data_IF_804705343600
#
_entry.id   IF_804705343600
#
_cell.length_a   1.000
_cell.length_b   1.000
_cell.length_c   1.000
_cell.angle_alpha   90.00
_cell.angle_beta   90.00
_cell.angle_gamma   90.00
#
_symmetry.space_group_name_H-M   'P 1'
#
loop_
_entity.id
_entity.type
_entity.pdbx_description
1 polymer ?
#
# COMPACT_ATOMS: atom_id res chain seq x y z
N UNK A 1 19.70 -6.47 -23.91
CA UNK A 1 18.33 -7.07 -24.35
C UNK A 1 18.38 -8.54 -23.75
N UNK A 2 16.97 -8.68 -23.10
CA UNK A 2 16.60 -9.88 -22.47
C UNK A 2 16.58 -11.64 -23.33
N UNK A 3 17.35 -12.07 -23.07
CA UNK A 3 17.58 -13.35 -23.56
C UNK A 3 16.52 -14.10 -23.43
N UNK A 4 15.74 -14.67 -24.44
CA UNK A 4 14.95 -15.38 -24.29
C UNK A 4 14.75 -17.07 -24.50
N UNK A 5 14.93 -17.77 -23.43
CA UNK A 5 15.46 -19.52 -24.14
C UNK A 5 14.00 -20.42 -23.39
N UNK A 6 13.60 -20.67 -25.20
CA UNK A 6 12.70 -21.95 -24.86
C UNK A 6 13.14 -23.11 -24.24
N UNK A 7 12.31 -23.85 -22.94
CA UNK A 7 11.71 -24.74 -22.46
C UNK A 7 10.76 -25.42 -22.42
N UNK A 8 11.07 -26.68 -21.61
CA UNK A 8 9.67 -27.63 -21.65
C UNK A 8 8.71 -27.14 -20.31
N UNK A 9 7.16 -27.28 -20.35
CA UNK A 9 6.80 -26.86 -19.10
C UNK A 9 7.06 -27.82 -17.89
N UNK A 10 7.35 -28.83 -17.82
CA UNK A 10 8.71 -29.17 -16.69
C UNK A 10 9.61 -28.45 -16.59
N UNK A 11 10.17 -28.06 -17.17
CA UNK A 11 11.43 -27.05 -16.53
C UNK A 11 11.08 -25.52 -16.31
N UNK A 12 9.99 -25.48 -17.09
CA UNK A 12 9.61 -24.57 -16.18
C UNK A 12 8.48 -24.62 -14.62
N UNK A 13 7.71 -25.74 -14.57
CA UNK A 13 7.60 -25.91 -13.25
C UNK A 13 8.60 -26.31 -12.21
N UNK A 14 9.97 -26.52 -12.54
CA UNK A 14 10.79 -27.19 -11.71
C UNK A 14 11.65 -25.24 -11.61
N UNK A 15 11.38 -24.20 -12.22
CA UNK A 15 12.31 -22.77 -12.14
C UNK A 15 11.24 -22.02 -11.50
N UNK A 16 10.14 -22.27 -11.24
CA UNK A 16 8.81 -21.47 -11.07
C UNK A 16 8.73 -22.18 -9.64
N UNK A 17 9.05 -23.57 -9.38
CA UNK A 17 8.26 -24.34 -8.44
C UNK A 17 7.21 -24.53 -8.36
N UNK A 18 6.02 -24.59 -9.59
CA UNK A 18 4.76 -24.32 -9.39
C UNK A 18 4.50 -24.69 -10.88
N UNK A 19 3.05 -24.90 -11.32
CA UNK A 19 2.73 -25.48 -12.53
C UNK A 19 1.86 -24.18 -13.09
N UNK A 20 1.74 -22.85 -12.13
CA UNK A 20 0.73 -22.10 -12.73
C UNK A 20 1.16 -20.52 -12.99
N UNK A 21 2.49 -20.86 -13.94
CA UNK A 21 2.87 -20.30 -15.04
C UNK A 21 2.65 -19.75 -16.40
N UNK A 22 1.98 -20.17 -16.47
CA UNK A 22 1.26 -19.99 -18.01
C UNK A 22 2.09 -19.72 -19.53
N UNK A 23 3.04 -20.71 -19.11
CA UNK A 23 4.38 -21.03 -20.30
C UNK A 23 5.24 -19.85 -20.31
N UNK A 24 4.95 -19.36 -19.15
CA UNK A 24 6.10 -18.02 -19.01
C UNK A 24 6.54 -17.86 -17.67
N UNK A 25 8.41 -17.87 -17.54
CA UNK A 25 8.82 -17.23 -16.51
C UNK A 25 9.75 -16.50 -16.86
N UNK A 26 10.13 -15.34 -16.19
CA UNK A 26 11.23 -14.39 -16.02
C UNK A 26 11.77 -13.82 -14.77
N UNK A 27 13.18 -14.25 -14.92
CA UNK A 27 13.94 -13.65 -13.83
C UNK A 27 14.09 -12.60 -13.59
N UNK A 28 13.84 -11.76 -12.95
CA UNK A 28 13.98 -10.55 -12.56
C UNK A 28 15.12 -9.55 -11.14
N UNK A 29 15.24 -8.97 -11.31
CA UNK A 29 16.21 -8.17 -9.89
C UNK A 29 14.66 -7.59 -9.22
N UNK A 30 14.79 -8.10 -7.70
CA UNK A 30 14.27 -7.67 -6.49
C UNK A 30 13.94 -5.86 -6.79
N UNK A 31 12.45 -5.31 -6.73
CA UNK A 31 12.25 -4.37 -5.90
C UNK A 31 13.29 -3.79 -5.49
N UNK A 32 13.85 -2.33 -5.48
CA UNK A 32 14.31 -2.08 -4.00
C UNK A 32 13.26 -1.22 -3.38
N UNK A 33 13.76 -1.65 -1.94
CA UNK A 33 13.32 -1.48 -0.73
C UNK A 33 14.21 -0.15 0.13
N UNK A 34 13.52 0.83 -0.05
CA UNK A 34 13.99 1.68 1.20
C UNK A 34 14.00 1.63 2.91
N UNK A 35 14.65 2.30 3.28
CA UNK A 35 14.72 2.48 5.17
C UNK A 35 13.79 3.73 5.54
N UNK A 36 14.32 4.29 6.76
CA UNK A 36 13.54 5.43 7.42
C UNK A 36 14.25 6.65 7.01
N UNK A 37 15.78 6.65 6.78
CA UNK A 37 16.78 7.35 6.89
C UNK A 37 16.46 7.51 5.04
N UNK A 38 16.47 6.66 4.00
CA UNK A 38 16.08 7.10 2.85
C UNK A 38 14.55 7.90 2.69
N UNK A 39 13.56 7.51 3.60
CA UNK A 39 12.07 8.21 4.08
C UNK A 39 12.15 9.72 3.73
N UNK A 40 13.28 9.86 4.65
CA UNK A 40 13.62 11.36 5.70
C UNK A 40 14.40 12.06 4.50
N UNK A 41 15.54 11.40 3.87
CA UNK A 41 15.81 12.32 2.52
C UNK A 41 14.90 12.55 1.12
N UNK A 42 13.81 11.47 0.96
CA UNK A 42 12.52 11.70 0.27
C UNK A 42 11.54 12.33 0.29
N UNK A 43 11.66 13.27 1.06
CA UNK A 43 10.26 13.96 1.79
C UNK A 43 9.74 14.87 0.84
N UNK A 44 10.50 15.82 0.35
CA UNK A 44 9.91 16.73 -0.55
C UNK A 44 9.36 16.06 -2.03
N UNK A 45 9.68 14.57 -2.36
CA UNK A 45 9.45 13.54 -3.69
C UNK A 45 8.48 12.76 -3.74
N UNK A 46 7.93 12.67 -1.92
CA UNK A 46 7.23 11.42 -1.57
C UNK A 46 5.67 11.29 -2.30
N UNK A 47 5.62 12.31 -2.85
CA UNK A 47 4.20 12.61 -3.73
C UNK A 47 2.99 13.06 -2.87
N UNK A 48 1.73 13.03 -3.23
CA UNK A 48 0.58 14.85 -2.50
C UNK A 48 -0.42 12.98 -1.71
N UNK A 49 0.20 12.09 -1.71
CA UNK A 49 -0.17 11.14 -1.36
C UNK A 49 0.44 9.98 -0.82
N UNK A 50 0.20 9.66 0.69
CA UNK A 50 1.98 8.56 0.92
C UNK A 50 0.17 7.48 1.62
N UNK A 51 0.20 6.03 1.39
CA UNK A 51 0.17 5.07 1.67
C UNK A 51 0.87 4.52 2.98
N UNK A 52 0.38 4.15 3.97
CA UNK A 52 0.67 3.18 5.32
C UNK A 52 0.22 2.18 5.91
N UNK A 53 0.85 0.78 4.88
CA UNK A 53 0.27 0.09 5.65
C UNK A 53 0.36 -0.89 6.89
N UNK A 54 -0.72 -0.63 7.76
CA UNK A 54 -0.53 -1.09 9.21
C UNK A 54 -0.97 -2.45 9.25
N UNK A 55 0.18 -3.38 9.32
CA UNK A 55 0.29 -4.73 9.70
C UNK A 55 -1.10 -5.67 8.53
N UNK A 56 -0.52 -5.29 6.81
CA UNK A 56 -0.70 -6.04 6.06
C UNK A 56 -0.03 -7.38 6.13
N UNK A 57 -1.14 -8.26 6.20
CA UNK A 57 0.10 -9.46 6.10
C UNK A 57 0.34 -10.44 4.94
N UNK A 58 -1.05 -10.34 4.05
CA UNK A 58 -1.16 -11.33 2.72
C UNK A 58 -0.53 -10.56 2.06
N UNK A 59 0.73 -11.23 1.33
CA UNK A 59 1.23 -10.72 0.03
C UNK A 59 0.14 -10.05 -1.06
N UNK A 60 -0.29 -10.83 -1.67
CA UNK A 60 -1.76 -10.74 -2.38
C UNK A 60 -2.29 -9.04 -2.37
N UNK A 61 -3.07 -9.16 -1.28
CA UNK A 61 -3.36 -7.95 -0.82
C UNK A 61 -2.40 -6.66 -0.43
N UNK A 62 -0.86 -6.60 -0.23
CA UNK A 62 0.10 -5.83 -0.42
C UNK A 62 -0.04 -5.39 -1.73
N UNK A 63 0.38 -6.39 -2.90
CA UNK A 63 0.60 -6.25 -4.11
C UNK A 63 -0.90 -5.62 -5.19
N UNK A 64 -2.09 -5.83 -4.52
CA UNK A 64 -3.12 -5.12 -4.76
C UNK A 64 -3.62 -3.76 -4.74
N UNK A 65 -2.70 -3.37 -3.44
CA UNK A 65 -3.09 -2.18 -2.56
C UNK A 65 -2.01 -1.18 -3.31
N UNK A 66 -0.36 -1.68 -3.48
CA UNK A 66 0.74 -1.13 -4.57
C UNK A 66 0.22 -0.66 -6.10
N UNK A 67 -0.39 -1.86 -6.55
CA UNK A 67 -1.30 -1.70 -8.00
C UNK A 67 -2.31 -0.61 -7.92
N UNK A 68 -2.53 -0.48 -7.12
CA UNK A 68 -4.10 0.07 -6.91
C UNK A 68 -4.16 1.62 -6.87
N UNK A 69 -2.68 2.30 -5.81
CA UNK A 69 -1.94 3.27 -5.64
C UNK A 69 -1.15 4.00 -6.76
N UNK A 70 -0.48 3.33 -7.51
CA UNK A 70 0.55 3.46 -8.54
C UNK A 70 -0.83 3.92 -9.69
N UNK A 71 -1.39 2.90 -9.71
CA UNK A 71 -2.59 3.68 -10.48
C UNK A 71 -3.34 5.42 -10.43
N UNK A 72 -3.77 5.08 -9.42
CA UNK A 72 -4.34 6.65 -8.74
C UNK A 72 -2.74 7.71 -8.46
N UNK A 73 -1.77 7.20 -9.06
CA UNK A 73 -0.73 8.19 -8.80
C UNK A 73 0.36 8.16 -7.58
N UNK A 74 -0.06 7.44 -6.81
CA UNK A 74 0.70 7.34 -5.30
C UNK A 74 2.14 6.64 -5.29
N UNK A 75 2.66 7.39 -5.39
CA UNK A 75 4.56 6.73 -5.46
C UNK A 75 5.02 6.37 -4.60
N UNK A 76 4.55 6.60 -3.06
CA UNK A 76 5.25 6.22 -1.75
C UNK A 76 4.16 5.15 -0.95
N UNK A 77 4.85 4.35 -0.63
CA UNK A 77 4.04 3.25 0.44
C UNK A 77 5.42 2.99 1.50
N UNK A 78 4.84 2.50 2.80
CA UNK A 78 5.51 2.47 3.79
C UNK A 78 4.77 1.48 4.52
N UNK A 79 5.86 0.25 5.08
CA UNK A 79 5.30 -1.16 5.41
C UNK A 79 6.37 -0.84 6.55
N UNK A 80 5.56 -2.02 7.59
CA UNK A 80 6.34 -2.17 8.70
C UNK A 80 7.27 -3.26 8.92
N UNK A 81 8.58 -3.41 9.38
CA UNK A 81 9.34 -4.07 9.35
C UNK A 81 8.75 -5.41 9.46
N UNK A 82 8.04 -5.66 10.85
CA UNK A 82 7.86 -7.13 11.46
C UNK A 82 6.03 -7.10 11.25
N UNK A 83 5.68 -7.98 11.19
CA UNK A 83 3.63 -8.46 11.27
C UNK A 83 3.17 -7.78 9.90
N UNK A 84 3.97 -7.72 8.92
CA UNK A 84 3.16 -7.52 7.55
C UNK A 84 3.93 -8.50 6.60
N UNK A 85 3.14 -8.31 5.58
CA UNK A 85 3.62 -8.78 4.06
C UNK A 85 5.31 -8.29 3.68
N UNK A 86 5.88 -9.13 3.59
CA UNK A 86 7.55 -8.74 2.90
C UNK A 86 7.22 -9.34 1.05
N UNK A 87 8.08 -7.95 0.06
CA UNK A 87 7.46 -8.00 -1.08
C UNK A 87 8.18 -9.83 -1.72
N UNK A 88 7.27 -10.39 -2.08
CA UNK A 88 7.87 -11.79 -2.04
C UNK A 88 7.53 -12.15 -3.86
N UNK A 89 7.48 -12.85 -4.62
CA UNK A 89 6.73 -13.14 -5.87
C UNK A 89 5.55 -13.15 -6.18
N UNK A 90 4.74 -13.43 -5.15
CA UNK A 90 3.16 -13.31 -4.76
C UNK A 90 2.83 -11.43 -4.85
N UNK A 91 3.50 -11.06 -4.12
CA UNK A 91 3.46 -9.44 -3.75
C UNK A 91 3.94 -9.01 -5.48
N UNK A 92 4.90 -9.30 -6.12
CA UNK A 92 5.45 -8.68 -6.98
C UNK A 92 4.35 -9.29 -8.18
N UNK A 93 3.57 -10.33 -8.46
CA UNK A 93 2.76 -11.05 -9.36
C UNK A 93 1.36 -10.35 -8.98
N UNK A 94 0.80 -10.43 -7.93
CA UNK A 94 -0.45 -9.31 -7.93
C UNK A 94 -0.28 -7.93 -7.95
N UNK A 95 1.32 -7.22 -8.06
CA UNK A 95 1.42 -5.95 -8.44
C UNK A 95 1.48 -5.45 -9.79
N UNK A 96 1.07 -6.63 -10.67
CA UNK A 96 0.92 -6.97 -11.91
C UNK A 96 2.38 -5.31 -12.21
N UNK A 97 3.37 -5.42 -11.70
CA UNK A 97 4.96 -4.96 -12.02
C UNK A 97 4.93 -3.69 -11.51
N UNK A 98 3.78 -2.88 -11.22
CA UNK A 98 3.74 -1.90 -10.29
C UNK A 98 4.04 -1.13 -9.44
N UNK A 99 4.81 -2.36 -8.25
CA UNK A 99 6.22 -1.95 -7.52
C UNK A 99 7.25 -1.61 -7.84
N UNK A 100 7.67 -1.64 -9.15
CA UNK A 100 8.56 -1.52 -9.56
C UNK A 100 8.56 0.17 -10.12
N UNK A 101 7.29 0.52 -9.99
CA UNK A 101 7.14 2.21 -10.57
C UNK A 101 7.12 3.03 -9.19
N UNK A 102 6.92 2.40 -7.85
CA UNK A 102 6.99 3.11 -6.95
C UNK A 102 8.21 2.63 -5.91
N UNK A 103 8.08 3.69 -4.73
CA UNK A 103 8.83 3.18 -4.02
C UNK A 103 8.25 3.24 -2.75
N UNK A 104 9.04 1.75 -1.99
CA UNK A 104 8.47 0.92 -1.02
C UNK A 104 9.42 1.29 0.73
N UNK A 105 9.16 1.71 1.40
CA UNK A 105 9.88 1.85 2.69
C UNK A 105 9.26 0.98 3.97
N UNK A 106 10.51 0.27 4.00
CA UNK A 106 10.31 -0.66 5.25
C UNK A 106 10.97 0.13 6.18
N UNK A 107 9.75 0.35 7.53
CA UNK A 107 10.05 0.79 8.59
C UNK A 107 10.18 0.18 9.78
N UNK A 108 10.85 0.54 11.04
CA UNK A 108 10.99 -0.62 12.34
C UNK A 108 9.70 0.58 12.94
N UNK A 109 9.05 1.79 13.17
CA UNK A 109 8.17 2.09 13.76
C UNK A 109 7.66 3.27 13.35
N UNK A 110 6.30 2.92 12.84
CA UNK A 110 5.10 4.31 11.66
C UNK A 110 4.84 5.45 12.85
N UNK A 111 5.01 5.13 14.16
CA UNK A 111 4.68 6.52 15.13
C UNK A 111 6.18 7.47 14.15
N UNK A 112 6.81 6.89 14.10
CA UNK A 112 8.10 8.29 13.68
C UNK A 112 7.93 8.70 12.38
N UNK A 113 7.20 7.89 11.31
CA UNK A 113 6.77 8.37 10.05
C UNK A 113 5.62 9.13 10.14
N UNK A 114 4.97 9.03 10.85
CA UNK A 114 3.69 10.21 11.09
C UNK A 114 4.25 11.12 11.74
N UNK A 115 5.24 11.34 13.10
CA UNK A 115 5.50 12.56 12.98
C UNK A 115 6.39 13.22 11.99
N UNK A 116 7.00 12.66 11.77
CA UNK A 116 8.55 13.23 10.12
C UNK A 116 7.28 13.76 9.07
N UNK A 117 5.71 13.14 8.53
CA UNK A 117 5.18 13.70 8.19
C UNK A 117 4.30 14.67 8.23
N UNK A 118 3.97 14.83 9.46
CA UNK A 118 2.83 15.88 10.44
C UNK A 118 3.76 17.16 10.29
N UNK A 119 5.26 16.94 10.53
CA UNK A 119 6.15 18.36 10.68
C UNK A 119 6.49 18.66 9.00
N UNK A 120 5.99 18.25 8.12
CA UNK A 120 6.56 18.00 6.79
C UNK A 120 4.82 18.49 5.80
N UNK A 121 3.73 18.63 6.60
CA UNK A 121 2.22 19.64 6.13
C UNK A 121 1.53 18.09 5.84
N UNK A 122 1.74 17.20 6.15
CA UNK A 122 0.68 15.94 5.81
C UNK A 122 0.00 15.42 6.44
N UNK A 123 -1.25 15.88 6.35
CA UNK A 123 -2.30 15.19 7.04
C UNK A 123 -2.45 14.01 7.11
N UNK A 124 -2.90 12.72 8.21
CA UNK A 124 -2.77 11.68 8.92
C UNK A 124 -4.42 11.37 8.89
N UNK A 125 -4.64 10.23 8.01
CA UNK A 125 -6.11 9.66 8.13
C UNK A 125 -6.04 8.61 8.25
N UNK A 126 -6.86 7.97 9.56
CA UNK A 126 -6.65 6.25 9.34
C UNK A 126 -7.84 6.02 9.14
N UNK A 127 -8.19 4.83 8.82
CA UNK A 127 -9.24 4.00 8.06
C UNK A 127 -9.75 3.71 9.47
N UNK A 128 -11.10 3.56 9.75
CA UNK A 128 -11.91 3.00 11.03
C UNK A 128 -13.57 2.52 10.29
N UNK A 129 -13.82 1.50 11.34
CA UNK A 129 -15.71 1.07 10.77
C UNK A 129 -15.98 2.51 11.25
N UNK A 130 -15.79 3.01 12.25
CA UNK A 130 -16.37 4.03 13.12
C UNK A 130 -16.24 5.52 12.27
N UNK A 131 -15.08 5.73 11.49
CA UNK A 131 -14.57 7.16 11.22
C UNK A 131 -15.72 7.42 10.40
N UNK A 132 -15.14 9.23 10.08
CA UNK A 132 -16.24 9.81 9.28
C UNK A 132 -16.53 9.24 8.28
N UNK A 133 -18.03 9.00 7.41
CA UNK A 133 -18.41 8.77 6.12
C UNK A 133 -17.14 9.67 4.93
N UNK A 134 -16.85 8.71 3.84
CA UNK A 134 -15.52 9.33 2.86
C UNK A 134 -16.70 10.16 2.18
N UNK A 135 -18.26 9.70 2.27
CA UNK A 135 -18.57 10.81 1.42
C UNK A 135 -19.47 12.10 2.06
N UNK A 136 -18.73 12.07 3.66
CA UNK A 136 -18.79 13.40 4.29
C UNK A 136 -18.39 14.79 3.44
N UNK A 137 -18.99 15.58 3.50
CA UNK A 137 -18.08 17.37 3.12
C UNK A 137 -17.39 17.90 4.13
N UNK A 138 -17.23 16.87 5.07
CA UNK A 138 -16.12 17.41 6.29
C UNK A 138 -15.00 16.67 5.53
N UNK A 139 -14.78 15.99 4.61
CA UNK A 139 -13.58 15.59 4.14
C UNK A 139 -13.12 16.22 2.95
N UNK A 140 -13.99 17.20 2.33
CA UNK A 140 -13.63 17.63 1.20
C UNK A 140 -12.57 18.37 1.26
N UNK A 141 -12.52 19.41 2.52
CA UNK A 141 -11.23 20.08 2.58
C UNK A 141 -9.76 19.30 2.66
N UNK A 142 -9.78 18.00 2.44
CA UNK A 142 -8.59 17.21 2.46
C UNK A 142 -8.28 16.71 0.62
N UNK A 143 -8.69 16.78 0.00
CA UNK A 143 -8.60 16.75 -1.47
C UNK A 143 -7.68 17.77 -1.90
N UNK A 144 -7.38 18.82 -1.48
CA UNK A 144 -5.90 19.67 -1.77
C UNK A 144 -4.88 19.47 -1.01
N UNK A 145 -4.74 18.73 0.09
CA UNK A 145 -3.75 18.33 0.65
C UNK A 145 -2.76 17.33 0.86
N UNK A 146 -2.07 17.49 1.60
CA UNK A 146 -0.87 16.24 1.89
C UNK A 146 -1.40 15.46 2.50
N UNK A 147 -1.63 14.29 2.14
CA UNK A 147 -2.13 13.11 2.92
C UNK A 147 -1.43 11.53 2.95
N UNK A 148 -1.52 11.43 4.11
CA UNK A 148 -0.53 10.25 4.80
C UNK A 148 -1.81 9.40 5.45
N UNK A 149 -2.59 8.33 4.30
CA UNK A 149 -3.66 7.68 4.50
C UNK A 149 -3.27 6.01 5.29
N UNK A 150 -3.62 5.54 6.38
CA UNK A 150 -3.26 4.61 7.11
C UNK A 150 -4.51 3.57 6.81
N UNK A 151 -3.88 2.55 6.27
CA UNK A 151 -4.37 1.28 6.17
C UNK A 151 -4.41 0.08 6.86
N UNK A 152 -4.89 0.25 7.60
CA UNK A 152 -4.93 -1.67 8.41
C UNK A 152 -5.24 -2.60 7.78
N UNK A 153 -4.90 -4.11 8.66
CA UNK A 153 -5.34 -4.85 8.25
C UNK A 153 -6.77 -5.45 8.70
N UNK A 154 -6.99 -6.56 7.58
CA UNK A 154 -8.80 -6.86 7.46
C UNK A 154 -9.23 -7.49 8.73
N UNK A 155 -8.10 -8.14 9.86
CA UNK A 155 -8.78 -8.34 11.02
C UNK A 155 -8.93 -7.35 12.58
N UNK A 156 -8.30 -6.55 12.49
CA UNK A 156 -7.79 -5.40 13.42
C UNK A 156 -8.00 -4.15 13.16
N UNK A 157 -8.03 -3.88 11.85
CA UNK A 157 -8.11 -2.83 11.40
C UNK A 157 -6.78 -2.06 11.47
N UNK A 158 -6.72 -0.24 11.80
CA UNK A 158 -5.44 0.23 12.30
C UNK A 158 -5.30 -0.05 13.87
N UNK A 159 -4.31 0.10 14.24
CA UNK A 159 -4.01 -0.37 15.79
C UNK A 159 -4.21 1.04 16.62
N UNK A 160 -4.73 0.58 17.51
CA UNK A 160 -4.99 1.90 18.45
C UNK A 160 -3.82 3.30 18.69
N UNK A 161 -2.97 2.28 18.62
CA UNK A 161 -1.58 3.32 18.81
C UNK A 161 -1.77 4.17 17.64
N UNK A 162 -1.55 3.99 16.49
CA UNK A 162 -1.64 5.17 15.15
C UNK A 162 -3.01 5.76 15.16
N UNK A 163 -3.98 5.15 15.40
CA UNK A 163 -5.45 5.84 15.15
C UNK A 163 -5.26 7.16 16.16
N UNK A 164 -4.80 7.13 17.72
CA UNK A 164 -4.93 8.30 18.57
C UNK A 164 -3.54 9.45 17.63
N UNK A 165 -2.74 8.72 16.74
CA UNK A 165 -1.82 9.97 16.35
C UNK A 165 -2.26 10.63 15.46
N UNK A 166 -3.76 10.00 14.51
CA UNK A 166 -4.26 10.44 12.88
C UNK A 166 -4.89 11.76 13.59
N UNK A 167 -4.59 12.85 12.58
CA UNK A 167 -5.86 14.16 12.32
C UNK A 167 -7.18 13.80 12.41
N UNK A 168 -7.19 12.66 11.57
CA UNK A 168 -8.54 12.47 11.56
C UNK A 168 -9.03 10.72 11.02
N UNK A 169 -10.07 10.20 11.38
CA UNK A 169 -10.33 9.14 10.54
C UNK A 169 -11.64 9.19 9.84
N UNK A 170 -11.52 7.86 8.56
CA UNK A 170 -12.34 7.93 7.46
C UNK A 170 -12.80 6.38 7.75
N UNK A 171 -14.43 6.49 7.05
CA UNK A 171 -14.82 5.07 6.76
C UNK A 171 -15.72 4.77 5.67
N UNK A 172 -15.88 3.59 5.06
CA UNK A 172 -16.71 3.87 4.17
C UNK A 172 -17.50 3.00 4.33
N UNK A 173 -18.82 3.48 4.75
CA UNK A 173 -20.41 2.68 5.22
C UNK A 173 -20.90 2.21 3.79
N UNK A 174 -21.07 0.99 4.33
CA UNK A 174 -22.02 -0.07 3.47
C UNK A 174 -23.14 -0.07 4.15
N UNK A 175 -23.88 -1.33 3.73
CA UNK A 175 -24.91 -2.06 4.14
C UNK A 175 -24.81 -3.04 5.96
N UNK A 176 -24.78 -2.85 6.74
CA UNK A 176 -24.60 -3.54 7.79
C UNK A 176 -24.03 -5.02 7.80
N UNK A 177 -24.54 -5.85 6.73
CA UNK A 177 -24.53 -7.21 6.65
C UNK A 177 -22.90 -7.96 6.30
N UNK A 178 -22.20 -6.75 6.05
CA UNK A 178 -20.59 -7.17 5.99
C UNK A 178 -19.83 -6.30 6.94
N UNK A 179 -18.97 -6.70 7.40
CA UNK A 179 -18.19 -5.69 8.41
C UNK A 179 -17.32 -4.85 8.15
N UNK A 180 -16.72 -5.50 6.75
CA UNK A 180 -15.35 -4.95 6.12
C UNK A 180 -15.32 -5.56 4.49
N UNK A 181 -15.14 -4.41 3.75
CA UNK A 181 -14.84 -4.72 2.98
C UNK A 181 -12.86 -5.29 2.58
N UNK A 182 -12.47 -6.44 1.80
CA UNK A 182 -10.87 -6.33 1.20
C UNK A 182 -10.30 -5.01 1.04
N UNK A 183 -9.06 -4.75 2.14
CA UNK A 183 -8.38 -4.01 2.10
C UNK A 183 -8.19 -3.35 0.25
N UNK A 184 -7.64 -4.10 -0.47
CA UNK A 184 -7.41 -3.34 -1.47
C UNK A 184 -8.24 -2.50 -2.49
N UNK A 185 -9.74 -2.97 -2.30
CA UNK A 185 -10.69 -2.85 -2.36
C UNK A 185 -11.20 -1.34 -1.67
N UNK A 186 -11.19 -1.13 -0.61
CA UNK A 186 -11.38 -0.30 -0.02
C UNK A 186 -10.43 1.10 -0.48
N UNK A 187 -8.93 0.20 -0.40
CA UNK A 187 -7.93 1.63 -0.87
C UNK A 187 -8.47 1.91 -2.58
N UNK A 188 -9.22 1.39 -3.52
CA UNK A 188 -9.70 2.14 -4.18
C UNK A 188 -10.60 2.82 -4.11
N UNK A 189 -11.55 2.66 -3.09
CA UNK A 189 -12.49 3.86 -2.90
C UNK A 189 -12.01 5.05 -2.24
N UNK A 190 -10.90 4.73 -1.13
CA UNK A 190 -10.74 5.81 -0.99
C UNK A 190 -9.67 6.67 -1.58
N UNK A 191 -8.71 6.07 -2.70
CA UNK A 191 -7.92 6.91 -3.46
C UNK A 191 -8.77 7.82 -4.79
N UNK A 192 -10.10 7.09 -4.93
CA UNK A 192 -10.95 7.70 -6.10
C UNK A 192 -11.48 8.85 -5.18
N UNK A 193 -12.11 8.90 -4.50
CA UNK A 193 -11.83 10.48 -3.32
C UNK A 193 -10.92 11.49 -3.59
N UNK A 194 -9.61 11.15 -2.73
CA UNK A 194 -8.69 12.15 -2.51
C UNK A 194 -7.65 12.29 -4.08
N UNK A 195 -7.11 11.08 -4.54
CA UNK A 195 -6.33 11.43 -5.91
C UNK A 195 -7.08 11.93 -6.71
N UNK A 196 -6.38 13.45 -7.39
CA UNK A 196 -6.72 14.29 -8.28
C UNK A 196 -5.29 13.70 -9.29
N UNK A 197 -5.88 12.12 -10.36
CA UNK A 197 -4.62 12.05 -11.28
C UNK A 197 -4.31 13.24 -12.15
#
# INVERSE_FOLDING_TARGET
>A
KSKIKKVTSIELDSLVGNSDHQGLAMKIDKPEIFDFENLKRSINNLGKIILILDHIQDPHNLGAIIRTGVFFGVKSFVIPKKRSASITSGAIKSSAGAIFHSNVYEVSNISNVLKLLKINNYWTLGTEIDGNDINSKKLDGFKNLNLAIILGSEQKGVSKLLKKKCDSSISIYGNKKIDSLNVSVATGIILSKFANP
#
